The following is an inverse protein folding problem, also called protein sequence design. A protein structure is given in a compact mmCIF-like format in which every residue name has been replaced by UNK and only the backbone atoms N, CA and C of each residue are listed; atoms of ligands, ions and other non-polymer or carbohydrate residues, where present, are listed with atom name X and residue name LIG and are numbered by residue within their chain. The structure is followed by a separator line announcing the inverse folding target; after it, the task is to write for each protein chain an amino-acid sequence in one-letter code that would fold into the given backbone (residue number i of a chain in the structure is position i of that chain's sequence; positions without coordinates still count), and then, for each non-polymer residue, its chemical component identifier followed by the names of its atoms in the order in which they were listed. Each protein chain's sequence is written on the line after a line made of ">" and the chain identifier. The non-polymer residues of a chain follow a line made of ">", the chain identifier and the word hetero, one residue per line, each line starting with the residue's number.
data_IF_205709088208
#
_entry.id   IF_205709088208
#
_cell.length_a   1.000
_cell.length_b   1.000
_cell.length_c   1.000
_cell.angle_alpha   90.00
_cell.angle_beta   90.00
_cell.angle_gamma   90.00
#
_symmetry.space_group_name_H-M   'P 1'
#
loop_
_entity.id
_entity.type
_entity.pdbx_description
1 polymer ?
#
# COMPACT_ATOMS: atom_id res chain seq x y z
N UNK A 1 -23.05 -15.94 31.92
CA UNK A 1 -21.93 -15.87 31.11
C UNK A 1 -20.81 -16.80 31.08
N UNK A 2 -20.73 -17.48 30.08
CA UNK A 2 -19.94 -18.37 29.25
C UNK A 2 -18.56 -18.44 29.73
N UNK A 3 -17.83 -18.43 30.61
CA UNK A 3 -16.46 -18.34 31.13
C UNK A 3 -15.34 -19.53 29.78
N UNK A 4 -15.88 -19.81 28.59
CA UNK A 4 -15.37 -20.72 28.07
C UNK A 4 -14.11 -20.21 26.90
N UNK A 5 -15.05 -18.72 26.17
CA UNK A 5 -14.83 -18.28 25.40
C UNK A 5 -13.34 -17.96 25.31
N UNK A 6 -12.67 -17.60 26.39
CA UNK A 6 -11.53 -17.16 26.35
C UNK A 6 -10.35 -18.04 26.17
N UNK A 7 -10.21 -19.66 26.79
CA UNK A 7 -9.71 -20.68 26.61
C UNK A 7 -9.42 -21.22 24.90
N UNK A 8 -11.14 -21.18 24.89
CA UNK A 8 -11.03 -21.81 23.23
C UNK A 8 -10.48 -20.38 22.25
N UNK A 9 -10.07 -19.47 22.36
CA UNK A 9 -10.04 -18.41 21.92
C UNK A 9 -8.28 -18.30 21.39
N UNK A 10 -8.11 -18.40 22.97
CA UNK A 10 -6.53 -18.37 23.29
C UNK A 10 -5.55 -19.64 22.43
N UNK A 11 -6.50 -20.49 22.19
CA UNK A 11 -6.20 -22.03 21.68
C UNK A 11 -5.74 -21.05 19.97
N UNK A 12 -7.16 -20.94 19.52
CA UNK A 12 -6.95 -20.68 18.11
C UNK A 12 -6.31 -19.26 17.72
N UNK A 13 -6.17 -18.43 18.57
CA UNK A 13 -4.33 -17.42 18.07
C UNK A 13 -3.45 -18.17 18.41
N UNK A 14 -2.93 -19.63 19.27
CA UNK A 14 -1.71 -19.44 19.50
C UNK A 14 -1.48 -20.94 18.06
N UNK A 15 -2.71 -21.58 17.69
CA UNK A 15 -2.66 -22.05 16.34
C UNK A 15 -2.27 -21.48 14.76
N UNK A 16 -2.78 -20.23 15.36
CA UNK A 16 -2.60 -19.12 14.51
C UNK A 16 -1.56 -18.65 13.97
N UNK A 17 -0.83 -18.04 15.19
CA UNK A 17 0.49 -17.94 15.09
C UNK A 17 1.51 -18.60 14.87
N UNK A 18 1.41 -19.95 15.44
CA UNK A 18 2.06 -21.30 14.64
C UNK A 18 2.05 -21.29 13.14
N UNK A 19 0.82 -20.89 12.63
CA UNK A 19 0.87 -21.42 10.79
C UNK A 19 1.55 -20.22 10.11
N UNK A 20 1.57 -18.68 11.17
CA UNK A 20 2.35 -17.83 10.37
C UNK A 20 3.47 -17.80 10.59
N UNK A 21 4.36 -18.77 11.62
CA UNK A 21 5.48 -18.91 11.51
C UNK A 21 5.76 -20.46 10.64
N UNK A 22 5.40 -21.25 10.31
CA UNK A 22 5.55 -21.69 9.45
C UNK A 22 5.85 -21.20 7.94
N UNK A 23 4.73 -20.36 7.84
CA UNK A 23 5.09 -19.78 6.25
C UNK A 23 6.49 -18.56 6.50
N UNK A 24 6.28 -18.09 7.84
CA UNK A 24 7.86 -17.18 7.92
C UNK A 24 9.31 -17.98 7.94
N UNK A 25 9.33 -19.27 8.21
CA UNK A 25 10.40 -19.98 7.47
C UNK A 25 10.56 -20.54 6.32
N UNK A 26 9.16 -20.72 5.43
CA UNK A 26 9.44 -20.95 3.99
C UNK A 26 9.70 -19.29 3.27
N UNK A 27 9.65 -18.09 3.92
CA UNK A 27 10.18 -16.74 3.31
C UNK A 27 11.88 -16.65 3.60
N UNK A 28 12.10 -16.98 4.52
CA UNK A 28 13.70 -17.07 5.68
C UNK A 28 14.33 -17.91 4.72
N UNK A 29 13.79 -19.67 4.05
CA UNK A 29 14.81 -20.83 3.25
C UNK A 29 14.69 -19.99 2.13
N UNK A 30 13.63 -18.88 1.17
CA UNK A 30 13.68 -18.51 0.04
C UNK A 30 14.79 -18.04 -0.64
N UNK A 31 15.24 -18.59 -1.50
CA UNK A 31 17.05 -17.70 -1.96
C UNK A 31 16.24 -16.26 -2.52
N UNK A 32 14.99 -15.86 -3.21
CA UNK A 32 14.60 -14.87 -3.29
C UNK A 32 14.71 -13.61 -2.31
N UNK A 33 15.03 -13.88 -0.95
CA UNK A 33 14.74 -12.95 0.00
C UNK A 33 16.15 -13.11 1.06
N UNK A 34 17.05 -14.03 0.52
CA UNK A 34 18.16 -13.99 1.45
C UNK A 34 19.74 -13.21 1.27
N UNK A 35 19.13 -11.86 0.73
CA UNK A 35 20.29 -10.81 0.71
C UNK A 35 19.50 -9.81 1.39
N UNK A 36 18.34 -10.02 2.33
CA UNK A 36 17.98 -9.25 3.20
C UNK A 36 18.12 -9.59 4.82
N UNK A 37 19.21 -8.58 5.39
CA UNK A 37 19.80 -9.11 6.66
C UNK A 37 18.88 -9.14 8.00
N UNK A 38 18.43 -8.40 7.37
CA UNK A 38 16.84 -8.22 8.05
C UNK A 38 15.47 -8.55 8.28
N UNK A 39 15.36 -9.76 7.09
CA UNK A 39 14.36 -10.70 6.94
C UNK A 39 14.03 -10.77 8.19
N UNK A 40 14.24 -11.67 9.32
CA UNK A 40 13.67 -12.62 10.24
C UNK A 40 13.02 -11.58 10.99
N UNK A 41 13.65 -10.60 11.53
CA UNK A 41 13.10 -9.68 11.76
C UNK A 41 11.65 -8.88 11.61
N UNK A 42 12.01 -8.24 10.02
CA UNK A 42 10.96 -7.99 9.29
C UNK A 42 9.73 -8.94 9.78
N UNK A 43 9.62 -10.22 9.44
CA UNK A 43 8.69 -11.13 9.40
C UNK A 43 8.12 -10.82 10.95
N UNK A 44 8.38 -11.13 11.58
CA UNK A 44 8.25 -11.09 13.37
C UNK A 44 7.08 -9.52 13.23
N UNK A 45 7.45 -8.75 12.87
CA UNK A 45 6.90 -7.21 12.63
C UNK A 45 5.53 -7.51 11.93
N UNK A 46 5.89 -7.80 10.42
CA UNK A 46 4.81 -8.39 9.74
C UNK A 46 3.99 -9.46 10.10
N UNK A 47 3.82 -10.45 10.71
CA UNK A 47 3.06 -11.44 11.43
C UNK A 47 2.26 -10.80 12.28
N UNK A 48 2.90 -9.94 13.33
CA UNK A 48 2.33 -8.98 14.55
C UNK A 48 1.27 -8.64 13.76
N UNK A 49 1.46 -7.57 13.25
CA UNK A 49 0.23 -6.90 12.54
C UNK A 49 -0.37 -7.28 11.67
N UNK A 50 -0.01 -8.26 10.81
CA UNK A 50 -1.24 -9.28 10.34
C UNK A 50 -2.31 -9.65 11.38
N UNK A 51 -1.88 -10.50 12.90
CA UNK A 51 -2.78 -10.55 13.84
C UNK A 51 -3.41 -9.81 14.40
N UNK A 52 -2.86 -8.54 14.23
CA UNK A 52 -3.73 -7.64 14.84
C UNK A 52 -4.63 -7.24 13.67
N UNK A 53 -4.60 -7.47 12.23
CA UNK A 53 -6.44 -7.31 11.30
C UNK A 53 -6.91 -8.43 11.08
N UNK A 54 -6.18 -10.04 11.56
CA UNK A 54 -7.38 -10.79 11.72
C UNK A 54 -8.15 -11.57 12.89
N UNK A 55 -8.48 -10.02 13.63
CA UNK A 55 -9.87 -10.43 14.73
C UNK A 55 -10.39 -11.62 15.08
N UNK A 56 -10.99 -12.36 13.73
CA UNK A 56 -11.65 -13.50 13.66
C UNK A 56 -10.94 -14.96 13.73
N UNK A 57 -9.46 -14.58 13.76
CA UNK A 57 -8.91 -16.32 13.56
C UNK A 57 -9.42 -16.95 11.90
N UNK A 58 -9.62 -16.26 11.48
CA UNK A 58 -10.21 -17.05 9.68
C UNK A 58 -9.42 -17.38 8.86
N UNK A 59 -7.80 -17.10 9.19
CA UNK A 59 -6.34 -16.93 8.33
C UNK A 59 -5.92 -15.89 7.68
N UNK A 60 -7.40 -15.11 6.92
CA UNK A 60 -7.29 -14.58 6.12
C UNK A 60 -7.74 -13.05 6.14
N UNK A 61 -7.05 -11.99 5.91
CA UNK A 61 -8.18 -10.45 5.83
C UNK A 61 -9.16 -10.07 4.77
N UNK A 62 -10.43 -10.52 5.13
CA UNK A 62 -11.27 -10.23 4.23
C UNK A 62 -11.37 -8.93 4.57
N UNK A 63 -12.26 -7.76 3.45
CA UNK A 63 -12.93 -6.91 3.05
C UNK A 63 -13.50 -6.24 4.10
N UNK A 64 -13.72 -6.85 5.29
CA UNK A 64 -14.62 -6.21 6.83
C UNK A 64 -13.49 -6.15 7.81
N UNK A 65 -12.54 -6.77 7.93
CA UNK A 65 -11.19 -7.00 8.41
C UNK A 65 -10.38 -5.45 7.95
N UNK A 66 -10.28 -5.70 6.92
CA UNK A 66 -9.47 -4.08 6.06
C UNK A 66 -10.80 -3.24 6.40
N UNK A 67 -11.63 -3.32 6.40
CA UNK A 67 -12.46 -1.57 6.49
C UNK A 67 -12.26 -1.67 8.08
N UNK A 68 -12.43 -2.95 9.11
CA UNK A 68 -12.59 -1.92 10.39
C UNK A 68 -10.80 -2.11 10.81
N UNK A 69 -10.29 -2.07 10.09
CA UNK A 69 -8.55 -1.60 10.99
C UNK A 69 -8.30 -0.28 10.07
N UNK A 70 -8.87 -0.28 8.89
CA UNK A 70 -8.41 1.19 8.26
C UNK A 70 -9.11 2.40 8.70
N UNK A 71 -10.80 2.43 9.37
CA UNK A 71 -11.62 2.76 10.56
C UNK A 71 -10.63 3.33 11.40
N UNK A 72 -10.12 2.40 12.04
CA UNK A 72 -9.22 2.39 13.19
C UNK A 72 -8.48 3.15 13.36
N UNK A 73 -7.57 3.43 12.33
CA UNK A 73 -6.07 3.94 11.75
C UNK A 73 -6.65 5.56 11.30
N UNK A 74 -7.81 5.91 11.33
CA UNK A 74 -8.76 6.67 10.92
C UNK A 74 -8.57 7.44 8.88
N UNK A 75 -8.35 6.45 8.42
CA UNK A 75 -8.05 5.91 6.75
C UNK A 75 -9.04 5.46 6.29
N UNK A 76 -10.18 5.94 6.51
CA UNK A 76 -11.39 4.91 6.15
C UNK A 76 -11.88 4.91 4.51
N UNK A 77 -12.16 4.25 4.70
CA UNK A 77 -12.59 4.18 3.06
C UNK A 77 -13.65 3.46 2.12
N UNK A 78 -14.29 3.77 0.89
CA UNK A 78 -15.31 2.90 0.34
C UNK A 78 -15.36 2.03 0.04
N UNK A 79 -16.26 1.08 0.15
CA UNK A 79 -15.99 -0.25 -0.24
C UNK A 79 -15.14 -0.72 -1.80
N UNK A 80 -15.39 0.15 -2.61
CA UNK A 80 -14.58 0.25 -3.97
C UNK A 80 -13.55 0.31 -4.02
N UNK A 81 -12.68 1.31 -3.06
CA UNK A 81 -11.83 1.48 -2.55
C UNK A 81 -10.73 -0.24 -1.77
N UNK A 82 -11.82 -0.04 -0.73
CA UNK A 82 -11.17 -1.75 -0.21
C UNK A 82 -10.83 -2.90 -1.11
N UNK A 83 -12.48 -3.21 -2.14
CA UNK A 83 -12.08 -3.92 -3.14
C UNK A 83 -10.88 -3.97 -3.98
N UNK A 84 -10.46 -2.99 -4.09
CA UNK A 84 -9.31 -2.55 -5.28
C UNK A 84 -8.11 -2.54 -4.57
N UNK A 85 -8.23 -2.62 -3.21
CA UNK A 85 -6.60 -2.41 -2.51
C UNK A 85 -6.31 -4.84 -2.16
N UNK A 86 -7.18 -4.76 -2.15
CA UNK A 86 -7.61 -6.47 -2.29
C UNK A 86 -7.08 -6.97 -3.34
N UNK A 87 -7.35 -6.46 -4.22
CA UNK A 87 -6.94 -6.95 -5.77
C UNK A 87 -5.46 -6.17 -6.13
N UNK A 88 -5.35 -5.27 -5.52
CA UNK A 88 -4.41 -4.63 -6.09
C UNK A 88 -3.00 -5.63 -5.46
N UNK A 89 -3.04 -6.08 -3.94
CA UNK A 89 -2.46 -6.88 -2.98
C UNK A 89 -2.42 -8.81 -3.80
N UNK A 90 -3.44 -8.67 -4.10
CA UNK A 90 -3.57 -10.17 -4.47
C UNK A 90 -3.28 -11.10 -5.82
N UNK A 91 -3.39 -9.69 -6.63
CA UNK A 91 -3.06 -9.97 -8.26
C UNK A 91 -4.41 -9.77 -8.73
N UNK A 92 -5.64 -9.83 -8.01
CA UNK A 92 -6.70 -10.58 -8.43
C UNK A 92 -7.02 -11.94 -8.55
N UNK A 93 -6.11 -12.51 -8.05
CA UNK A 93 -6.54 -13.82 -7.59
C UNK A 93 -7.28 -14.42 -6.15
N UNK A 94 -7.61 -13.23 -5.41
CA UNK A 94 -8.55 -13.92 -4.27
C UNK A 94 -9.19 -12.60 -3.83
N UNK A 95 -10.39 -12.88 -3.02
CA UNK A 95 -11.02 -11.96 -2.58
C UNK A 95 -10.72 -11.42 -0.98
N UNK A 96 -9.44 -12.34 -0.91
CA UNK A 96 -9.16 -12.10 0.53
C UNK A 96 -7.64 -11.98 0.79
N UNK A 97 -7.25 -11.45 1.32
CA UNK A 97 -5.55 -11.10 1.45
C UNK A 97 -4.74 -12.21 2.20
N UNK A 98 -4.03 -13.03 2.15
CA UNK A 98 -3.47 -14.02 2.73
C UNK A 98 -2.33 -13.51 3.18
N UNK A 99 -1.91 -14.52 3.89
CA UNK A 99 -0.41 -13.97 5.01
C UNK A 99 0.44 -13.64 3.96
N UNK A 100 0.41 -14.86 2.54
CA UNK A 100 2.03 -14.55 1.89
C UNK A 100 1.38 -13.33 1.15
N UNK A 101 0.62 -12.79 0.93
CA UNK A 101 0.15 -11.98 0.27
C UNK A 101 0.61 -10.67 0.38
N UNK A 102 0.28 -10.85 1.90
CA UNK A 102 0.65 -9.40 3.03
C UNK A 102 2.15 -9.62 3.07
N UNK A 103 2.60 -10.68 3.59
CA UNK A 103 4.40 -10.49 3.16
C UNK A 103 4.88 -9.73 2.05
N UNK A 104 4.30 -10.66 0.83
CA UNK A 104 4.32 -10.01 -0.40
C UNK A 104 4.91 -8.59 -0.89
N UNK A 105 3.58 -8.07 -0.41
CA UNK A 105 3.41 -7.10 -0.33
C UNK A 105 4.48 -6.00 0.61
N UNK A 106 4.49 -6.41 1.33
CA UNK A 106 5.64 -5.98 2.54
C UNK A 106 7.36 -5.76 2.25
N UNK A 107 7.28 -6.87 1.44
CA UNK A 107 8.86 -7.19 1.26
C UNK A 107 8.87 -6.86 -0.29
N UNK A 108 7.92 -6.59 -1.34
CA UNK A 108 7.83 -6.27 -2.74
C UNK A 108 8.23 -4.78 -2.95
N UNK A 109 8.56 -4.67 -4.22
CA UNK A 109 9.38 -2.86 -4.79
C UNK A 109 7.96 -1.88 -5.26
N UNK A 110 6.87 -2.49 -4.89
CA UNK A 110 5.66 -2.24 -5.95
C UNK A 110 5.08 -1.88 -4.33
N UNK A 111 4.36 0.14 -4.60
CA UNK A 111 3.48 0.49 -3.51
C UNK A 111 2.46 0.43 -3.86
N UNK A 112 1.87 -0.79 -3.02
CA UNK A 112 0.44 -0.84 -2.93
C UNK A 112 0.28 0.22 -1.51
N UNK A 113 -1.39 0.47 -2.13
CA UNK A 113 -2.05 1.21 -1.21
C UNK A 113 -1.84 1.01 0.09
N UNK A 114 -2.25 -0.03 0.59
CA UNK A 114 -2.35 -0.92 1.66
C UNK A 114 -1.18 -0.16 2.87
N UNK A 115 -0.13 -1.43 1.63
CA UNK A 115 1.48 -0.42 2.49
C UNK A 115 1.53 0.74 2.81
N UNK A 116 1.48 1.40 1.72
CA UNK A 116 1.75 3.07 2.27
C UNK A 116 0.90 3.47 3.43
N UNK A 117 -0.30 3.34 3.38
CA UNK A 117 -1.15 3.56 4.69
C UNK A 117 -0.59 3.00 6.50
N UNK A 118 -0.25 1.70 6.46
CA UNK A 118 0.86 0.94 6.72
C UNK A 118 1.79 1.52 7.48
N UNK A 119 2.79 2.12 6.61
CA UNK A 119 4.15 2.60 6.62
C UNK A 119 3.70 4.13 7.47
N UNK A 120 2.70 4.63 7.45
CA UNK A 120 2.43 5.47 7.03
C UNK A 120 2.02 5.84 9.24
N UNK A 121 1.32 4.98 9.59
CA UNK A 121 1.00 4.26 11.14
C UNK A 121 2.22 4.24 11.68
N UNK A 122 3.43 3.32 11.05
CA UNK A 122 4.35 3.31 12.57
C UNK A 122 5.06 4.97 12.50
N UNK A 123 4.84 5.59 11.45
CA UNK A 123 5.73 7.13 11.41
C UNK A 123 4.89 7.96 11.97
N UNK A 124 3.85 7.68 12.58
CA UNK A 124 2.71 8.88 13.24
C UNK A 124 2.97 8.72 14.77
N UNK A 125 2.93 6.82 14.99
CA UNK A 125 3.45 6.52 16.52
C UNK A 125 4.67 6.99 17.00
N UNK A 126 5.80 6.89 16.25
CA UNK A 126 7.40 7.82 16.31
C UNK A 126 7.29 9.00 17.20
N UNK A 127 6.20 9.83 16.26
CA UNK A 127 6.22 11.24 16.44
C UNK A 127 5.30 12.00 17.14
N UNK A 128 4.55 11.14 18.11
CA UNK A 128 3.15 11.44 19.51
C UNK A 128 4.33 11.52 20.31
N UNK A 129 5.67 11.71 20.19
CA UNK A 129 6.46 12.18 21.52
C UNK A 129 7.09 13.57 21.17
N UNK A 130 6.94 14.56 19.80
CA UNK A 130 7.97 15.55 19.91
C UNK A 130 6.77 16.56 18.97
N UNK A 131 5.73 17.40 18.99
CA UNK A 131 5.21 18.29 18.52
C UNK A 131 4.19 18.06 17.36
N UNK A 132 2.68 18.53 18.28
CA UNK A 132 1.66 17.74 17.16
C UNK A 132 0.63 18.53 15.85
N UNK A 133 1.18 19.62 15.88
CA UNK A 133 0.45 20.74 14.74
C UNK A 133 0.83 21.13 13.45
N UNK A 134 2.45 21.94 13.36
CA UNK A 134 2.67 22.67 12.37
C UNK A 134 2.60 21.83 10.56
N UNK A 135 3.14 20.24 10.96
CA UNK A 135 3.40 19.53 9.93
C UNK A 135 2.27 18.89 9.33
N UNK A 136 1.58 19.09 10.06
CA UNK A 136 0.22 17.95 9.41
C UNK A 136 -0.69 19.02 8.20
N UNK A 137 -0.39 20.44 8.69
CA UNK A 137 -0.97 21.47 7.52
C UNK A 137 -0.36 21.53 6.84
N UNK A 138 1.49 21.20 6.48
CA UNK A 138 1.92 21.53 5.72
C UNK A 138 1.82 20.48 4.29
N UNK A 139 1.90 19.14 5.13
CA UNK A 139 1.87 17.54 4.52
C UNK A 139 -0.25 17.63 4.14
N UNK A 140 -0.84 17.96 4.76
CA UNK A 140 -2.80 18.23 3.76
C UNK A 140 -2.22 19.18 2.79
N UNK A 141 -1.77 20.04 2.60
CA UNK A 141 -1.08 21.00 1.80
C UNK A 141 -0.58 20.64 0.39
N UNK A 142 0.39 19.94 0.67
CA UNK A 142 1.23 18.99 -0.40
C UNK A 142 0.42 18.37 -0.76
N UNK A 143 -0.26 17.28 0.02
CA UNK A 143 -0.97 16.28 -0.55
C UNK A 143 -2.38 16.67 -1.50
N UNK A 144 -2.77 17.73 -0.88
CA UNK A 144 -3.96 18.16 -1.68
C UNK A 144 -3.30 19.43 -2.48
N UNK A 145 -1.94 19.74 -2.98
CA UNK A 145 -1.72 20.34 -3.88
C UNK A 145 -0.73 19.37 -5.09
N UNK A 146 -0.56 17.62 -4.81
CA UNK A 146 -0.26 17.10 -5.53
C UNK A 146 -1.58 16.25 -6.10
N UNK A 147 -2.18 15.76 -5.22
CA UNK A 147 -3.87 15.59 -6.14
C UNK A 147 -4.66 16.63 -6.59
N UNK A 148 -4.30 18.01 -6.93
CA UNK A 148 -5.08 18.90 -7.39
C UNK A 148 -4.32 18.66 -8.82
N UNK A 149 -2.72 18.52 -8.67
CA UNK A 149 -1.79 18.69 -9.75
C UNK A 149 -2.13 17.61 -10.67
N UNK A 150 -2.74 16.20 -9.97
CA UNK A 150 -2.72 15.00 -10.77
C UNK A 150 -4.00 15.09 -11.12
N UNK A 151 -5.22 15.49 -10.60
CA UNK A 151 -6.16 16.22 -11.73
C UNK A 151 -6.43 16.80 -12.51
N UNK A 152 -5.62 17.93 -12.64
CA UNK A 152 -5.43 19.27 -13.36
C UNK A 152 -4.91 18.49 -14.59
N UNK A 153 -3.58 17.75 -14.65
CA UNK A 153 -2.91 17.01 -15.29
C UNK A 153 -4.02 15.92 -15.63
N UNK A 154 -4.90 14.69 -15.17
CA UNK A 154 -5.89 14.69 -15.89
C UNK A 154 -6.77 14.84 -16.49
N UNK A 155 -7.49 16.24 -16.38
CA UNK A 155 -7.84 16.84 -17.48
C UNK A 155 -7.27 17.86 -18.55
N UNK A 156 -6.04 17.61 -18.57
CA UNK A 156 -5.30 18.29 -20.09
C UNK A 156 -5.06 17.00 -20.72
N UNK A 157 -5.31 15.51 -20.54
CA UNK A 157 -5.11 14.38 -21.42
C UNK A 157 -6.70 13.98 -21.47
N UNK A 158 -7.71 14.33 -20.95
CA UNK A 158 -8.96 14.16 -21.97
C UNK A 158 -9.29 15.36 -22.23
N UNK A 159 -8.91 16.48 -22.43
CA UNK A 159 -9.31 17.76 -23.45
C UNK A 159 -9.17 17.31 -24.56
N UNK A 160 -7.91 16.78 -25.04
CA UNK A 160 -7.10 15.95 -26.51
C UNK A 160 -8.34 15.03 -27.21
N UNK A 161 -9.15 14.69 -26.52
CA UNK A 161 -9.69 13.22 -26.89
C UNK A 161 -10.80 13.45 -27.85
N UNK A 162 -11.68 14.69 -27.85
CA UNK A 162 -12.70 14.94 -28.55
C UNK A 162 -12.61 16.31 -29.40
N UNK A 163 -11.91 16.53 -30.08
CA UNK A 163 -11.42 17.75 -31.35
C UNK A 163 -11.66 16.48 -32.31
N UNK A 164 -12.52 16.20 -33.05
CA UNK A 164 -12.68 15.65 -34.90
C UNK A 164 -12.79 17.13 -35.22
N UNK A 165 -12.22 17.51 -35.46
CA UNK A 165 -12.03 18.78 -36.68
C UNK A 165 -10.84 18.52 -37.47
N UNK A 166 -10.99 18.02 -38.72
CA UNK A 166 -10.24 17.57 -39.60
C UNK A 166 -9.21 18.85 -39.66
N UNK A 167 -8.91 19.82 -39.69
CA UNK A 167 -8.61 20.86 -40.44
C UNK A 167 -7.31 21.97 -40.06
N UNK A 168 -6.91 21.61 -38.76
CA UNK A 168 -6.15 22.31 -38.02
C UNK A 168 -4.51 21.77 -38.36
N UNK A 169 -4.27 22.26 -39.59
CA UNK A 169 -2.46 22.08 -39.82
C UNK A 169 -1.75 23.16 -39.78
N UNK A 170 -0.78 23.06 -39.04
CA UNK A 170 1.19 23.15 -38.76
C UNK A 170 0.76 24.44 -37.35
N UNK A 171 1.13 24.05 -36.36
CA UNK A 171 2.88 24.57 -36.17
C UNK A 171 3.44 23.80 -34.98
N UNK A 172 4.70 22.92 -34.81
CA UNK A 172 5.61 22.50 -33.91
C UNK A 172 4.93 21.92 -33.36
N UNK A 173 4.80 20.04 -33.28
CA UNK A 173 4.44 19.21 -31.77
C UNK A 173 5.22 18.56 -32.71
N UNK A 174 6.12 17.91 -31.53
CA UNK A 174 7.25 16.78 -31.50
C UNK A 174 6.10 15.80 -31.67
N UNK A 175 5.67 14.78 -33.12
CA UNK A 175 5.77 13.43 -32.15
C UNK A 175 5.83 12.50 -31.79
N UNK A 176 5.73 12.63 -30.27
CA UNK A 176 5.85 11.55 -29.93
C UNK A 176 5.09 10.06 -30.63
N UNK A 177 5.45 9.55 -31.18
CA UNK A 177 4.37 8.44 -31.92
C UNK A 177 4.80 7.18 -30.95
N UNK A 178 3.96 6.10 -30.95
CA UNK A 178 4.50 5.03 -30.93
C UNK A 178 4.31 4.47 -29.55
N UNK A 179 4.91 4.75 -27.85
CA UNK A 179 5.16 4.64 -26.94
C UNK A 179 3.55 3.65 -26.20
N UNK A 180 3.72 2.39 -25.78
CA UNK A 180 2.37 1.51 -25.17
C UNK A 180 2.60 2.63 -23.89
N UNK A 181 1.58 3.04 -23.17
CA UNK A 181 0.70 4.07 -21.80
C UNK A 181 1.64 3.59 -20.42
N UNK A 182 2.36 2.05 -20.74
CA UNK A 182 3.42 1.72 -19.03
C UNK A 182 4.60 2.65 -19.24
N UNK A 183 5.46 2.62 -21.07
CA UNK A 183 6.32 3.02 -21.42
C UNK A 183 6.50 4.74 -21.10
N UNK A 184 5.18 5.29 -21.39
CA UNK A 184 5.24 6.97 -21.08
C UNK A 184 5.01 7.05 -19.54
N UNK A 185 4.62 6.23 -18.78
CA UNK A 185 3.94 6.52 -17.19
C UNK A 185 5.42 6.32 -16.24
N UNK A 186 6.24 4.84 -17.10
CA UNK A 186 7.83 4.95 -16.64
C UNK A 186 8.93 5.26 -16.80
N UNK A 187 8.76 5.94 -17.69
CA UNK A 187 9.61 7.15 -18.43
C UNK A 187 9.53 8.48 -17.57
N UNK A 188 8.40 8.87 -17.25
CA UNK A 188 7.93 9.70 -16.67
C UNK A 188 8.67 9.64 -14.79
N UNK A 189 8.09 8.25 -14.07
CA UNK A 189 8.65 7.97 -13.11
C UNK A 189 10.11 7.81 -12.45
N UNK A 190 10.62 7.36 -13.60
CA UNK A 190 11.91 7.70 -13.81
C UNK A 190 12.73 8.96 -13.85
N UNK A 191 12.25 9.83 -14.81
CA UNK A 191 13.05 11.35 -14.62
C UNK A 191 12.58 11.51 -13.24
N UNK A 192 11.44 11.67 -12.07
CA UNK A 192 11.09 11.78 -11.25
C UNK A 192 11.87 11.49 -10.18
N UNK A 193 12.66 10.68 -10.01
CA UNK A 193 13.43 10.13 -9.20
C UNK A 193 15.05 10.66 -9.42
N UNK A 194 15.49 11.34 -10.04
CA UNK A 194 16.84 12.08 -10.24
C UNK A 194 16.70 12.86 -9.03
N UNK A 195 15.54 13.81 -9.13
CA UNK A 195 15.42 15.24 -8.06
C UNK A 195 14.66 15.13 -6.70
N UNK A 196 14.59 13.80 -5.92
CA UNK A 196 14.65 13.30 -4.41
C UNK A 196 15.75 14.22 -3.68
N UNK A 197 15.47 15.25 -3.13
CA UNK A 197 17.06 15.59 -2.53
C UNK A 197 16.93 14.06 -1.31
N UNK A 198 18.50 14.32 -1.00
CA UNK A 198 18.82 13.09 -0.10
C UNK A 198 18.44 13.33 1.62
N UNK A 199 17.41 13.03 2.30
CA UNK A 199 17.20 13.16 3.24
C UNK A 199 18.11 12.52 4.23
N UNK A 200 19.10 12.45 4.86
CA UNK A 200 20.20 12.27 4.91
C UNK A 200 19.86 13.02 6.82
N UNK A 201 19.59 12.56 7.83
CA UNK A 201 19.58 13.10 8.93
C UNK A 201 20.96 13.67 9.08
N UNK A 202 21.63 15.26 10.11
CA UNK A 202 22.23 15.47 10.52
C UNK A 202 22.00 15.21 11.87
#
# INVERSE_FOLDING_TARGET
>A
MNPQGGKAFGVLKAQQEEFLDSINREFLDNPKYSTDEELAEKLKIFKKKYMDFDLNAQGDIDIMALKRMLEKMGAAKTHLELKKMITEVTGGMSETISYRDFVCMMLGKRSAIFKIILMYEEKAKEKDKSHPGLLQRKYLQTFHKYSQKFKEKKSLIVLDYNSSDPSASKTGAVSLSQGSPRIIIRRIWEGFGKNIPNLSPK
#
